data_IF_134708069243
#
_entry.id   IF_134708069243
#
_cell.length_a   1.000
_cell.length_b   1.000
_cell.length_c   1.000
_cell.angle_alpha   90.00
_cell.angle_beta   90.00
_cell.angle_gamma   90.00
#
_symmetry.space_group_name_H-M   'P 1'
#
loop_
_entity.id
_entity.type
_entity.pdbx_description
1 polymer ?
#
# COMPACT_ATOMS: atom_id res chain seq x y z
N UNK A 1 -5.43 16.43 9.09
CA UNK A 1 -6.75 15.37 10.21
C UNK A 1 -6.20 15.09 11.37
N UNK A 2 -5.87 15.35 12.64
CA UNK A 2 -5.12 15.32 13.66
C UNK A 2 -5.66 13.79 14.02
N UNK A 3 -4.41 13.02 13.93
CA UNK A 3 -4.35 11.46 14.25
C UNK A 3 -4.93 11.03 15.73
N UNK A 4 -6.16 10.68 15.59
CA UNK A 4 -7.01 9.83 17.15
C UNK A 4 -5.69 8.97 17.86
N UNK A 5 -5.22 9.31 19.28
CA UNK A 5 -4.47 8.91 19.95
C UNK A 5 -4.25 7.67 20.18
N UNK A 6 -4.99 6.58 19.70
CA UNK A 6 -5.00 5.11 18.87
C UNK A 6 -4.50 5.24 17.55
N UNK A 7 -4.33 5.47 17.11
CA UNK A 7 -3.51 5.62 15.60
C UNK A 7 -2.34 5.93 16.16
N UNK A 8 -2.00 6.32 16.78
CA UNK A 8 -0.60 7.10 17.36
C UNK A 8 0.25 6.30 18.58
N UNK A 9 -0.65 5.72 19.09
CA UNK A 9 0.24 4.56 20.16
C UNK A 9 -0.05 3.31 19.37
N UNK A 10 -0.72 3.02 18.36
CA UNK A 10 -0.11 1.77 17.17
C UNK A 10 0.83 1.75 16.67
N UNK A 11 1.11 2.85 16.03
CA UNK A 11 2.55 3.30 15.27
C UNK A 11 3.51 2.68 15.95
N UNK A 12 3.30 3.42 17.29
CA UNK A 12 4.17 3.70 18.27
C UNK A 12 4.62 2.22 18.42
N UNK A 13 3.81 1.33 18.81
CA UNK A 13 4.35 0.43 19.18
C UNK A 13 4.82 -0.88 18.08
N UNK A 14 5.29 -0.32 16.90
CA UNK A 14 5.43 -1.20 15.97
C UNK A 14 6.57 -0.31 14.77
N UNK A 15 7.05 0.65 15.57
CA UNK A 15 7.88 1.45 14.45
C UNK A 15 8.97 0.61 13.94
N UNK A 16 9.43 -0.42 14.70
CA UNK A 16 10.71 -1.15 14.06
C UNK A 16 10.28 -2.52 13.15
N UNK A 17 9.07 -2.54 12.92
CA UNK A 17 8.44 -3.61 12.24
C UNK A 17 7.91 -2.99 10.95
N UNK A 18 8.31 -3.17 9.98
CA UNK A 18 8.18 -2.53 8.82
C UNK A 18 7.27 -3.24 7.98
N UNK A 19 6.90 -4.16 8.13
CA UNK A 19 5.68 -5.05 7.61
C UNK A 19 4.27 -4.75 8.41
N UNK A 20 4.18 -4.54 9.65
CA UNK A 20 3.38 -3.87 10.74
C UNK A 20 2.98 -2.54 9.99
N UNK A 21 3.85 -2.06 10.23
CA UNK A 21 3.92 -0.22 9.40
C UNK A 21 2.98 -0.37 8.55
N UNK A 22 3.53 -1.42 7.55
CA UNK A 22 2.71 -1.04 6.21
C UNK A 22 1.33 -1.57 6.07
N UNK A 23 1.04 -2.44 6.92
CA UNK A 23 -0.23 -2.91 7.68
C UNK A 23 -1.02 -2.05 7.98
N UNK A 24 -0.66 -1.26 9.19
CA UNK A 24 -1.18 0.07 9.97
C UNK A 24 -2.19 1.29 8.85
N UNK A 25 -0.42 1.27 7.74
CA UNK A 25 -1.11 2.54 6.78
C UNK A 25 -1.75 2.46 5.81
N UNK A 26 -2.04 0.73 5.59
CA UNK A 26 -3.14 0.60 4.57
C UNK A 26 -4.30 0.17 4.95
N UNK A 27 -4.33 -0.58 6.81
CA UNK A 27 -5.64 -0.47 7.28
C UNK A 27 -6.43 0.79 7.94
N UNK A 28 -5.35 1.88 8.45
CA UNK A 28 -6.44 3.52 8.72
C UNK A 28 -6.42 3.75 7.11
N UNK A 29 -6.18 3.80 6.58
CA UNK A 29 -6.73 4.22 4.81
C UNK A 29 -7.49 3.39 4.06
N UNK A 30 -8.08 2.23 4.65
CA UNK A 30 -9.23 1.13 3.96
C UNK A 30 -10.27 1.97 3.41
N UNK A 31 -10.09 0.92 2.00
CA UNK A 31 -11.55 1.80 1.33
C UNK A 31 -12.08 0.48 0.73
N UNK A 32 -12.75 -0.06 1.28
CA UNK A 32 -13.90 -1.15 0.60
C UNK A 32 -13.90 -1.34 -1.00
N UNK A 33 -13.89 -2.11 -1.60
CA UNK A 33 -13.66 -2.51 -2.84
C UNK A 33 -15.43 -3.40 -2.81
N UNK A 34 -16.26 -3.34 -3.75
CA UNK A 34 -17.27 -3.79 -3.99
C UNK A 34 -17.30 -4.63 -4.30
N UNK A 35 -16.16 -5.59 -5.13
CA UNK A 35 -15.85 -7.08 -5.57
C UNK A 35 -15.28 -8.01 -4.55
N UNK A 36 -15.68 -7.76 -3.13
CA UNK A 36 -15.68 -8.51 -1.84
C UNK A 36 -16.24 -9.95 -2.26
N UNK A 37 -17.52 -9.78 -2.93
CA UNK A 37 -18.50 -10.87 -2.87
C UNK A 37 -17.83 -12.04 -4.18
N UNK A 38 -17.23 -11.46 -4.80
CA UNK A 38 -16.57 -12.24 -6.12
C UNK A 38 -15.75 -13.21 -5.44
N UNK A 39 -15.18 -13.26 -3.90
CA UNK A 39 -14.67 -14.59 -3.01
C UNK A 39 -15.66 -15.16 -3.11
N UNK A 40 -16.62 -15.46 -2.93
CA UNK A 40 -17.73 -16.64 -2.80
C UNK A 40 -18.18 -17.20 -4.31
N UNK A 41 -17.96 -18.57 -4.10
CA UNK A 41 -17.64 -19.67 -5.12
C UNK A 41 -18.81 -20.45 -5.12
N UNK A 42 -19.56 -20.81 -6.14
CA UNK A 42 -20.47 -21.94 -5.95
C UNK A 42 -19.56 -23.47 -6.22
N UNK A 43 -20.14 -24.23 -5.20
CA UNK A 43 -19.23 -25.59 -5.07
C UNK A 43 -20.34 -26.12 -5.26
N UNK A 44 -19.46 -27.17 -6.09
CA UNK A 44 -20.82 -28.91 -6.23
C UNK A 44 -20.34 -29.65 -4.97
N UNK A 45 -21.36 -31.08 -4.69
CA UNK A 45 -20.93 -31.84 -3.68
C UNK A 45 -19.58 -32.21 -3.77
N UNK A 46 -18.86 -31.94 -2.52
CA UNK A 46 -17.69 -32.96 -2.22
C UNK A 46 -16.70 -32.01 -3.11
N UNK A 47 -16.62 -31.14 -3.39
CA UNK A 47 -15.76 -30.41 -4.77
C UNK A 47 -14.36 -29.38 -3.44
N UNK A 48 -13.40 -29.66 -3.41
CA UNK A 48 -12.19 -29.09 -3.44
C UNK A 48 -12.47 -27.42 -3.74
N UNK A 49 -11.71 -26.46 -2.78
CA UNK A 49 -11.60 -24.79 -3.29
C UNK A 49 -10.45 -25.17 -4.25
N UNK A 50 -9.44 -26.20 -4.44
CA UNK A 50 -8.53 -26.02 -5.43
C UNK A 50 -9.69 -26.91 -7.11
N UNK A 51 -10.41 -27.29 -6.71
CA UNK A 51 -10.82 -27.92 -8.03
C UNK A 51 -12.05 -26.98 -8.53
N UNK A 52 -12.64 -25.99 -7.46
CA UNK A 52 -13.70 -25.12 -7.90
C UNK A 52 -13.01 -23.53 -8.27
N UNK A 53 -10.99 -23.42 -7.67
CA UNK A 53 -10.85 -22.29 -8.28
C UNK A 53 -10.16 -22.63 -9.41
N UNK A 54 -9.70 -23.73 -10.15
CA UNK A 54 -9.45 -24.19 -11.31
C UNK A 54 -11.15 -24.24 -12.23
N UNK A 55 -12.13 -24.49 -11.78
CA UNK A 55 -13.28 -24.72 -12.95
C UNK A 55 -13.87 -23.13 -13.13
N UNK A 56 -13.71 -22.44 -12.07
CA UNK A 56 -13.72 -20.94 -12.12
C UNK A 56 -12.98 -20.19 -12.97
N UNK A 57 -11.91 -20.94 -13.36
CA UNK A 57 -10.89 -20.30 -13.52
C UNK A 57 -10.30 -18.40 -13.02
N UNK A 58 -9.99 -19.32 -11.49
CA UNK A 58 -9.71 -17.47 -10.77
C UNK A 58 -8.49 -17.11 -11.02
N UNK A 59 -8.39 -15.72 -10.93
CA UNK A 59 -7.45 -15.22 -10.93
C UNK A 59 -6.63 -15.18 -9.99
N UNK A 60 -7.20 -16.41 -8.78
CA UNK A 60 -6.19 -16.01 -7.54
C UNK A 60 -6.60 -17.54 -6.45
N UNK A 61 -5.80 -17.73 -5.89
CA UNK A 61 -6.08 -19.27 -5.16
C UNK A 61 -6.65 -19.46 -3.71
N UNK A 62 -7.65 -19.74 -3.69
CA UNK A 62 -8.21 -19.79 -2.24
C UNK A 62 -7.45 -20.14 -0.98
N UNK A 63 -6.02 -20.71 -1.43
CA UNK A 63 -5.30 -21.25 -0.15
C UNK A 63 -4.55 -19.93 0.13
N UNK A 64 -4.45 -18.39 0.01
CA UNK A 64 -4.30 -17.55 0.10
C UNK A 64 -4.86 -16.76 1.24
N UNK A 65 -6.39 -17.43 1.05
CA UNK A 65 -6.86 -16.71 2.53
C UNK A 65 -6.84 -17.76 3.53
N UNK A 66 -7.09 -19.11 3.33
CA UNK A 66 -6.71 -19.88 4.52
C UNK A 66 -5.50 -19.83 5.58
N UNK A 67 -4.79 -19.69 4.19
CA UNK A 67 -3.20 -19.44 5.38
C UNK A 67 -3.14 -17.83 5.71
N UNK A 68 -3.86 -16.87 5.58
CA UNK A 68 -4.10 -15.58 5.82
C UNK A 68 -4.93 -15.80 7.15
N UNK A 69 -5.75 -16.31 7.70
CA UNK A 69 -6.89 -17.15 8.79
C UNK A 69 -7.87 -17.17 8.13
N UNK A 70 -8.25 -16.77 7.42
CA UNK A 70 -9.81 -17.31 7.20
C UNK A 70 -10.27 -18.85 6.71
N UNK A 71 -11.66 -19.02 7.43
CA UNK A 71 -12.11 -20.24 6.94
C UNK A 71 -13.45 -20.42 6.28
N UNK A 72 -13.00 -20.95 4.86
CA UNK A 72 -14.18 -21.43 3.84
C UNK A 72 -15.35 -22.16 5.06
N UNK A 73 -16.73 -21.90 4.13
CA UNK A 73 -17.42 -22.78 4.57
C UNK A 73 -18.34 -22.91 3.64
N UNK A 74 -18.95 -24.39 3.16
CA UNK A 74 -20.31 -24.67 2.61
C UNK A 74 -21.55 -23.85 2.80
N UNK A 75 -22.74 -24.06 1.87
CA UNK A 75 -23.57 -23.69 1.99
C UNK A 75 -24.43 -23.87 3.39
N UNK A 76 -24.37 -25.66 3.94
CA UNK A 76 -24.64 -25.84 5.15
C UNK A 76 -23.79 -25.43 6.31
N UNK A 77 -23.01 -24.33 6.04
CA UNK A 77 -22.18 -24.03 7.32
C UNK A 77 -20.89 -25.10 7.95
N UNK A 78 -20.63 -26.01 7.00
CA UNK A 78 -19.85 -27.07 7.24
C UNK A 78 -18.41 -26.72 6.60
N UNK A 79 -17.14 -26.52 7.59
CA UNK A 79 -15.38 -25.80 7.27
C UNK A 79 -15.32 -26.84 6.18
N UNK A 80 -14.58 -26.34 5.09
CA UNK A 80 -14.42 -26.77 3.72
C UNK A 80 -13.09 -27.96 3.99
N UNK A 81 -12.48 -27.66 5.38
CA UNK A 81 -11.57 -28.63 5.57
C UNK A 81 -12.20 -30.49 5.38
N UNK A 82 -12.99 -30.44 5.84
CA UNK A 82 -14.17 -31.82 5.88
C UNK A 82 -14.24 -32.46 4.61
N UNK A 83 -14.47 -33.91 4.16
CA UNK A 83 -14.37 -34.82 2.93
C UNK A 83 -15.88 -35.19 3.07
N UNK A 84 -16.82 -33.94 3.45
CA UNK A 84 -18.24 -33.83 3.00
C UNK A 84 -18.25 -32.66 3.12
N UNK A 85 -19.14 -31.86 1.77
CA UNK A 85 -19.50 -30.22 1.46
C UNK A 85 -20.98 -30.76 0.70
N UNK A 86 -21.65 -29.80 1.09
CA UNK A 86 -23.02 -29.69 0.36
C UNK A 86 -22.95 -28.75 -0.97
N UNK A 87 -23.34 -28.93 -1.92
CA UNK A 87 -23.76 -28.00 -2.91
C UNK A 87 -24.11 -26.77 -2.57
N UNK A 88 -23.67 -25.43 -2.49
CA UNK A 88 -24.17 -24.12 -2.76
C UNK A 88 -23.39 -23.34 -2.60
N UNK A 89 -23.41 -21.93 -2.74
CA UNK A 89 -22.29 -20.88 -2.72
C UNK A 89 -21.76 -20.92 -0.95
N UNK A 90 -20.79 -20.82 -0.89
CA UNK A 90 -19.62 -20.66 0.06
C UNK A 90 -19.88 -19.29 0.59
N UNK A 91 -18.92 -19.36 1.72
CA UNK A 91 -18.81 -18.12 2.59
C UNK A 91 -17.50 -18.53 3.69
N UNK A 92 -16.83 -17.15 3.80
CA UNK A 92 -15.86 -16.78 4.41
C UNK A 92 -15.90 -16.39 5.46
N UNK A 93 -15.87 -17.04 6.77
CA UNK A 93 -15.02 -16.48 8.03
C UNK A 93 -14.01 -16.38 8.33
N UNK A 94 -13.58 -14.75 8.96
CA UNK A 94 -14.15 -13.44 8.87
C UNK A 94 -14.67 -13.34 7.62
N UNK A 95 -15.72 -12.17 7.23
CA UNK A 95 -16.32 -11.80 5.44
C UNK A 95 -15.30 -11.32 5.33
N UNK A 96 -15.05 -11.80 4.11
CA UNK A 96 -13.95 -11.11 2.99
C UNK A 96 -14.35 -9.82 2.90
N UNK A 97 -13.02 -8.95 3.19
CA UNK A 97 -13.76 -6.91 2.60
C UNK A 97 -12.07 -6.66 2.05
N UNK A 98 -12.35 -6.86 0.76
CA UNK A 98 -11.12 -6.57 0.03
C UNK A 98 -10.48 -4.67 0.05
N UNK A 99 -9.58 -4.07 -0.18
CA UNK A 99 -9.23 -2.82 -0.43
C UNK A 99 -9.50 -2.65 -2.04
N UNK A 100 -10.07 -1.22 -2.71
CA UNK A 100 -9.78 -0.68 -3.50
C UNK A 100 -8.31 -0.39 -3.90
N UNK A 101 -7.77 -1.07 -4.73
CA UNK A 101 -6.68 -0.58 -5.28
C UNK A 101 -6.28 -0.15 -6.53
N UNK A 102 -7.21 -0.24 -7.73
CA UNK A 102 -6.88 -0.49 -9.45
C UNK A 102 -8.34 0.40 -9.75
N UNK A 103 -7.63 1.52 -9.56
CA UNK A 103 -8.59 2.55 -10.22
C UNK A 103 -8.70 2.84 -11.49
N UNK A 104 -7.89 2.19 -12.54
CA UNK A 104 -7.74 1.64 -13.88
C UNK A 104 -9.11 0.97 -14.10
N UNK A 105 -9.48 0.05 -13.64
CA UNK A 105 -10.08 -1.09 -14.17
C UNK A 105 -11.77 -0.42 -13.15
N UNK A 106 -12.90 0.11 -13.98
CA UNK A 106 -14.03 -0.13 -13.95
C UNK A 106 -15.17 -1.37 -13.10
N UNK A 107 -15.50 -0.46 -12.22
CA UNK A 107 -16.37 -1.26 -11.04
C UNK A 107 -17.41 -2.43 -12.14
N UNK A 108 -18.05 -2.10 -13.49
CA UNK A 108 -18.75 -2.46 -14.24
C UNK A 108 -17.57 -3.20 -15.51
N UNK A 109 -16.67 -3.62 -15.17
CA UNK A 109 -15.57 -4.38 -15.95
C UNK A 109 -16.05 -5.92 -16.13
N UNK A 110 -15.86 -6.77 -17.04
CA UNK A 110 -16.25 -8.39 -16.88
C UNK A 110 -14.78 -9.00 -17.29
N UNK A 111 -14.96 -10.20 -17.42
CA UNK A 111 -14.21 -10.68 -18.07
C UNK A 111 -12.53 -11.18 -17.52
N UNK A 112 -11.78 -10.73 -18.61
CA UNK A 112 -10.41 -10.76 -17.87
C UNK A 112 -10.03 -9.83 -17.15
N UNK A 113 -10.45 -8.55 -17.58
CA UNK A 113 -9.97 -7.44 -16.47
C UNK A 113 -10.49 -7.16 -15.01
N UNK A 114 -11.81 -7.93 -14.90
CA UNK A 114 -12.88 -7.96 -13.98
C UNK A 114 -12.20 -9.05 -12.86
N UNK A 115 -11.38 -10.48 -13.49
CA UNK A 115 -10.38 -11.48 -12.80
C UNK A 115 -9.37 -10.84 -11.78
N UNK A 116 -8.05 -10.61 -13.09
CA UNK A 116 -7.08 -9.74 -12.47
C UNK A 116 -7.39 -8.31 -11.32
N UNK A 117 -8.16 -7.94 -11.65
CA UNK A 117 -8.75 -6.82 -10.36
C UNK A 117 -8.79 -7.38 -9.19
N UNK A 118 -9.85 -8.88 -9.22
CA UNK A 118 -10.64 -9.31 -7.97
C UNK A 118 -8.88 -10.17 -7.47
N UNK A 119 -8.60 -10.88 -8.30
CA UNK A 119 -7.49 -11.56 -7.77
C UNK A 119 -6.39 -10.38 -6.85
N UNK A 120 -5.61 -9.42 -8.03
CA UNK A 120 -4.86 -8.49 -7.05
C UNK A 120 -5.37 -7.75 -5.81
N UNK A 121 -6.38 -7.72 -5.40
CA UNK A 121 -7.13 -7.26 -4.13
C UNK A 121 -7.36 -8.16 -3.06
N UNK A 122 -7.61 -9.71 -3.74
CA UNK A 122 -7.74 -10.53 -3.07
C UNK A 122 -6.48 -11.19 -2.19
N UNK A 123 -5.00 -10.87 -3.47
CA UNK A 123 -3.47 -11.17 -3.01
C UNK A 123 -3.31 -9.95 -1.68
N UNK A 124 -3.75 -8.70 -1.68
CA UNK A 124 -2.77 -8.19 -0.80
C UNK A 124 -3.82 -7.80 0.62
N UNK A 125 -5.16 -8.65 0.16
CA UNK A 125 -6.16 -8.38 1.45
C UNK A 125 -5.64 -9.76 2.32
N UNK A 126 -5.09 -10.78 1.44
CA UNK A 126 -4.43 -11.98 2.65
C UNK A 126 -2.54 -11.86 2.86
N UNK A 127 -2.00 -11.17 2.13
CA UNK A 127 -0.87 -11.01 2.74
C UNK A 127 -1.31 -9.52 4.35
N UNK A 128 -1.85 -8.71 4.16
CA UNK A 128 -2.45 -7.74 4.55
C UNK A 128 -2.70 -8.54 5.85
N UNK A 129 -3.85 -9.48 5.81
CA UNK A 129 -4.27 -10.14 7.08
C UNK A 129 -3.46 -11.01 7.86
N UNK A 130 -2.70 -11.56 6.84
CA UNK A 130 -1.54 -12.79 7.52
C UNK A 130 -0.60 -11.75 8.56
N UNK A 131 0.00 -10.09 7.83
CA UNK A 131 0.61 -9.32 9.33
C UNK A 131 -0.02 -9.48 9.92
N UNK A 132 -1.52 -9.20 10.01
CA UNK A 132 -1.84 -8.65 11.15
C UNK A 132 -2.31 -9.30 12.00
N UNK A 133 -2.66 -10.52 11.95
CA UNK A 133 -2.89 -11.67 12.82
C UNK A 133 -1.61 -12.13 13.27
N UNK A 134 -0.89 -12.84 12.41
CA UNK A 134 0.87 -12.85 12.78
C UNK A 134 1.47 -12.02 13.77
N UNK A 135 1.18 -10.60 14.05
CA UNK A 135 1.58 -9.92 14.74
C UNK A 135 0.60 -9.09 15.45
N UNK A 136 -0.46 -9.61 16.05
CA UNK A 136 -1.12 -9.06 16.51
C UNK A 136 -2.28 -7.78 16.87
N UNK A 137 -1.75 -7.60 15.33
CA UNK A 137 -2.24 -5.63 14.97
C UNK A 137 -3.53 -5.53 15.39
N UNK A 138 -3.68 -4.70 15.97
CA UNK A 138 -5.56 -4.60 15.88
C UNK A 138 -5.71 -3.34 14.96
N UNK A 139 -6.22 -3.42 14.23
CA UNK A 139 -6.79 -2.29 13.26
C UNK A 139 -8.21 -2.59 12.52
N UNK A 140 -8.61 -0.98 13.08
CA UNK A 140 -10.28 -0.78 13.01
C UNK A 140 -10.19 -0.20 11.59
N UNK A 141 -10.45 -1.09 10.41
CA UNK A 141 -10.49 -0.51 9.06
C UNK A 141 -11.82 0.31 8.86
N UNK A 142 -11.65 1.53 8.46
CA UNK A 142 -13.01 2.60 8.06
C UNK A 142 -13.96 1.74 7.47
N UNK A 143 -15.39 1.76 7.79
CA UNK A 143 -16.38 1.49 7.01
C UNK A 143 -16.32 2.36 5.49
N UNK A 144 -15.76 3.66 5.48
CA UNK A 144 -15.63 4.68 4.06
C UNK A 144 -15.39 5.74 4.84
N UNK A 145 -13.96 6.40 3.81
CA UNK A 145 -13.22 7.04 3.36
C UNK A 145 -13.01 8.02 2.54
N UNK A 146 -13.43 9.05 2.72
CA UNK A 146 -13.83 9.90 1.90
C UNK A 146 -12.46 10.04 1.14
N UNK A 147 -12.24 10.58 -0.58
CA UNK A 147 -10.81 10.30 -1.45
C UNK A 147 -10.02 11.05 -0.52
N UNK A 148 -10.58 12.81 -0.35
CA UNK A 148 -9.63 13.73 0.06
C UNK A 148 -9.18 13.19 1.33
N UNK A 149 -10.34 12.65 2.31
CA UNK A 149 -9.70 12.39 3.46
C UNK A 149 -8.67 11.55 3.41
N UNK A 150 -8.46 10.68 2.43
CA UNK A 150 -7.42 9.23 3.38
C UNK A 150 -6.27 10.25 2.23
N UNK A 151 -6.17 11.03 1.27
CA UNK A 151 -4.50 11.60 1.09
C UNK A 151 -4.04 12.42 2.31
N UNK A 152 -5.03 13.10 2.92
CA UNK A 152 -4.76 13.39 4.11
C UNK A 152 -4.56 12.58 5.26
N UNK A 153 -5.07 11.56 5.58
CA UNK A 153 -4.75 10.19 7.06
C UNK A 153 -3.37 10.17 6.32
N UNK A 154 -3.24 9.41 5.00
CA UNK A 154 -1.78 9.07 4.75
C UNK A 154 -0.50 9.70 5.38
N UNK A 155 -0.81 11.13 4.27
CA UNK A 155 -0.03 12.16 5.07
C UNK A 155 0.32 12.51 6.74
N UNK A 156 -0.72 12.30 7.05
CA UNK A 156 -0.37 12.68 8.38
C UNK A 156 0.06 11.43 8.95
N UNK A 157 -0.30 10.26 9.17
CA UNK A 157 0.29 9.12 9.22
C UNK A 157 1.73 8.93 8.57
N UNK A 158 2.14 9.54 8.01
CA UNK A 158 3.83 9.64 7.03
C UNK A 158 4.29 10.95 8.37
N UNK A 159 3.46 12.26 8.67
CA UNK A 159 4.38 12.79 9.69
C UNK A 159 4.29 12.51 10.85
N UNK A 160 3.44 11.33 11.39
CA UNK A 160 3.90 10.84 12.75
C UNK A 160 4.86 9.99 12.88
N UNK A 161 4.93 9.08 11.98
CA UNK A 161 6.11 7.83 11.84
C UNK A 161 7.65 8.70 11.91
N UNK A 162 7.50 9.69 11.09
CA UNK A 162 8.85 10.28 10.72
C UNK A 162 8.86 10.95 12.17
N UNK A 163 8.28 11.61 12.79
CA UNK A 163 8.53 12.74 13.94
C UNK A 163 8.68 11.52 14.94
N UNK A 164 8.45 10.11 14.74
CA UNK A 164 8.62 9.22 15.78
C UNK A 164 10.33 8.15 15.54
N UNK A 165 10.06 8.07 14.12
CA UNK A 165 11.65 7.60 14.03
C UNK A 165 12.86 8.30 13.53
N UNK A 166 12.77 9.18 13.79
CA UNK A 166 13.55 10.39 13.21
C UNK A 166 14.45 10.62 14.40
N UNK A 167 15.67 11.52 14.72
CA UNK A 167 16.49 11.50 15.83
C UNK A 167 15.85 12.42 16.61
N UNK A 168 15.78 12.57 17.70
CA UNK A 168 15.43 13.66 19.02
C UNK A 168 15.46 15.22 18.66
N UNK A 169 15.10 16.41 18.54
CA UNK A 169 15.48 17.48 18.24
C UNK A 169 14.62 17.95 16.72
N UNK A 170 14.90 16.66 15.89
CA UNK A 170 14.63 16.96 14.27
C UNK A 170 13.36 17.28 13.89
N UNK A 171 12.58 18.07 13.89
CA UNK A 171 11.63 18.68 13.15
C UNK A 171 10.83 17.96 11.63
N UNK A 172 9.34 17.54 11.52
CA UNK A 172 8.42 16.72 10.62
C UNK A 172 7.73 17.96 10.05
N UNK A 173 7.64 19.25 9.70
CA UNK A 173 7.11 20.06 9.46
C UNK A 173 5.59 19.81 7.98
N UNK A 174 4.66 20.27 8.09
CA UNK A 174 3.71 20.16 6.82
C UNK A 174 3.00 20.98 6.68
N UNK A 175 3.08 21.07 5.07
CA UNK A 175 2.30 22.31 4.25
C UNK A 175 3.19 23.26 4.06
N UNK A 176 4.35 23.31 4.16
CA UNK A 176 5.31 24.96 4.27
C UNK A 176 5.67 25.45 3.22
N UNK A 177 5.02 26.56 2.91
CA UNK A 177 5.29 27.23 1.91
C UNK A 177 6.96 27.21 1.27
N UNK A 178 7.13 27.09 0.24
CA UNK A 178 8.75 27.18 -0.37
C UNK A 178 9.28 28.50 0.27
N UNK A 179 8.75 29.53 0.26
CA UNK A 179 9.36 30.67 0.62
C UNK A 179 9.76 30.52 1.97
N UNK A 180 9.35 29.56 2.62
CA UNK A 180 10.38 29.31 4.30
C UNK A 180 11.19 29.04 4.15
N UNK A 181 11.94 28.43 3.09
CA UNK A 181 12.89 27.50 3.11
C UNK A 181 14.43 28.70 2.58
N UNK A 182 15.18 28.70 3.15
CA UNK A 182 16.53 29.28 3.25
C UNK A 182 16.98 28.98 1.78
N UNK A 183 16.75 30.11 1.38
CA UNK A 183 17.41 30.35 -0.47
C UNK A 183 16.45 30.40 -1.64
N UNK A 184 14.89 29.69 -0.82
CA UNK A 184 14.01 29.87 -2.04
C UNK A 184 12.75 31.56 -1.39
N UNK A 185 13.59 31.57 -0.23
CA UNK A 185 12.61 32.73 0.18
C UNK A 185 12.31 34.47 -0.60
N UNK A 186 13.91 34.52 -1.01
CA UNK A 186 14.00 35.68 -1.79
C UNK A 186 13.83 35.59 -3.64
N UNK A 187 13.32 34.32 -3.67
CA UNK A 187 12.99 34.17 -5.18
C UNK A 187 11.50 34.62 -5.63
N UNK A 188 11.36 35.47 -6.42
CA UNK A 188 10.33 35.99 -6.58
C UNK A 188 9.62 34.81 -7.49
N UNK A 189 10.39 33.87 -8.27
CA UNK A 189 10.12 32.85 -9.01
C UNK A 189 8.46 31.35 -8.59
N UNK A 190 9.26 31.00 -7.11
CA UNK A 190 8.70 30.15 -6.08
C UNK A 190 6.94 30.79 -5.78
N UNK A 191 6.54 31.64 -5.97
CA UNK A 191 5.44 32.18 -5.40
C UNK A 191 4.88 31.30 -4.32
N UNK A 192 3.18 30.83 -4.23
CA UNK A 192 2.48 30.40 -2.88
C UNK A 192 2.83 29.00 -3.15
N UNK A 193 4.14 28.07 -3.62
CA UNK A 193 3.99 26.75 -3.51
C UNK A 193 4.01 26.02 -2.49
N UNK A 194 3.86 25.01 -2.34
CA UNK A 194 4.10 24.27 -0.25
C UNK A 194 4.61 23.04 -1.03
N UNK A 195 5.64 22.69 -0.08
CA UNK A 195 5.75 20.88 0.26
C UNK A 195 4.96 20.39 0.81
N UNK A 196 4.58 19.40 0.77
CA UNK A 196 3.80 18.01 1.63
C UNK A 196 4.17 18.26 3.51
N UNK A 197 5.32 17.96 3.10
CA UNK A 197 6.16 17.41 4.46
C UNK A 197 7.92 18.13 3.92
N UNK A 198 8.64 18.76 5.35
CA UNK A 198 9.78 18.98 5.04
C UNK A 198 10.14 18.59 6.79
N UNK A 199 11.68 18.44 6.12
CA UNK A 199 12.63 17.61 7.29
C UNK A 199 13.66 18.21 7.69
N UNK A 200 13.59 18.76 9.30
CA UNK A 200 14.69 19.61 9.71
C UNK A 200 15.36 18.99 10.97
N UNK A 201 16.05 19.19 10.98
CA UNK A 201 17.51 18.73 11.88
C UNK A 201 17.64 19.93 13.17
N UNK A 202 18.07 19.20 14.13
CA UNK A 202 18.14 20.33 15.26
C UNK A 202 18.56 21.51 15.31
N UNK A 203 19.66 21.63 14.40
CA UNK A 203 20.70 23.25 14.16
C UNK A 203 19.28 24.12 13.05
N UNK A 204 18.25 23.05 13.02
CA UNK A 204 17.23 24.00 11.93
C UNK A 204 17.69 24.07 10.11
N UNK A 205 18.68 23.53 10.05
CA UNK A 205 19.06 22.87 8.84
C UNK A 205 17.65 21.82 7.72
N UNK A 206 17.45 22.45 6.46
CA UNK A 206 16.25 21.56 5.97
C UNK A 206 17.20 20.42 5.18
N UNK A 207 16.83 19.28 5.42
CA UNK A 207 17.33 17.91 5.49
C UNK A 207 16.85 17.54 3.84
N UNK A 208 15.71 17.31 4.05
CA UNK A 208 14.86 16.78 2.54
C UNK A 208 13.34 17.43 2.67
N UNK A 209 12.78 17.56 1.41
CA UNK A 209 11.26 17.40 0.94
C UNK A 209 10.95 16.61 0.88
N UNK A 210 9.44 15.95 1.31
CA UNK A 210 9.09 14.81 0.89
C UNK A 210 7.46 15.26 0.49
N UNK A 211 7.41 14.54 -0.67
CA UNK A 211 6.25 14.34 -1.37
C UNK A 211 5.30 13.01 -0.91
N UNK A 212 4.45 13.54 -0.41
CA UNK A 212 3.27 12.37 0.56
C UNK A 212 1.97 11.71 -0.88
N UNK A 213 1.78 10.70 -1.37
CA UNK A 213 0.79 10.49 -2.80
C UNK A 213 0.25 9.58 -2.41
N UNK A 214 -1.10 8.98 -1.89
CA UNK A 214 -1.65 8.11 -1.88
C UNK A 214 -2.16 7.30 -3.26
N UNK A 215 -2.67 8.24 -4.29
CA UNK A 215 -2.64 7.47 -5.64
C UNK A 215 -1.53 8.44 -6.35
N UNK A 216 -0.73 8.38 -7.64
CA UNK A 216 0.00 8.60 -8.67
C UNK A 216 -0.79 8.75 -9.86
N UNK A 217 -0.54 9.94 -10.61
CA UNK A 217 -1.09 9.95 -11.34
C UNK A 217 -0.39 11.12 -12.64
N UNK A 218 0.45 10.36 -14.42
CA UNK A 218 1.04 11.36 -14.55
C UNK A 218 0.78 12.87 -15.03
N UNK A 219 -0.82 12.94 -15.28
CA UNK A 219 -1.05 14.24 -15.97
C UNK A 219 -1.26 14.62 -14.40
N UNK A 220 -1.38 14.64 -13.17
CA UNK A 220 -0.89 15.77 -12.12
C UNK A 220 0.30 16.05 -12.19
N UNK A 221 0.97 16.38 -12.81
CA UNK A 221 2.30 17.07 -13.56
C UNK A 221 2.63 18.67 -12.74
N UNK A 222 1.62 18.91 -12.10
CA UNK A 222 1.61 20.41 -11.35
C UNK A 222 2.00 20.40 -10.13
N UNK A 223 2.15 19.09 -9.38
CA UNK A 223 2.25 18.95 -8.21
C UNK A 223 4.72 19.14 -8.41
N UNK A 224 4.69 18.64 -9.50
CA UNK A 224 6.14 18.02 -10.32
C UNK A 224 6.44 19.21 -10.60
N UNK A 225 5.95 20.45 -11.40
CA UNK A 225 6.34 21.88 -11.30
C UNK A 225 6.70 22.56 -10.27
N UNK A 226 6.40 22.33 -9.41
CA UNK A 226 6.15 23.12 -8.18
C UNK A 226 7.11 22.95 -7.33
N UNK A 227 7.79 21.80 -7.68
CA UNK A 227 9.47 21.60 -6.98
C UNK A 227 10.38 21.96 -7.96
N UNK A 228 10.33 22.14 -9.00
CA UNK A 228 11.41 22.70 -9.73
C UNK A 228 12.41 24.07 -9.42
N UNK A 229 11.69 24.73 -8.44
CA UNK A 229 12.49 25.91 -7.51
C UNK A 229 13.18 25.02 -7.26
N UNK A 230 13.03 24.17 -6.11
CA UNK A 230 13.87 23.45 -4.73
C UNK A 230 14.74 22.90 -5.48
N UNK A 231 14.73 22.17 -6.60
CA UNK A 231 15.72 21.45 -7.90
C UNK A 231 16.60 22.11 -8.44
N UNK A 232 16.43 23.22 -8.87
CA UNK A 232 16.93 24.52 -9.16
C UNK A 232 17.75 25.85 -8.12
N UNK A 233 17.61 25.34 -7.22
CA UNK A 233 17.95 26.89 -6.03
C UNK A 233 18.73 26.61 -4.90
N UNK A 234 18.22 24.77 -4.59
CA UNK A 234 18.55 24.01 -3.40
C UNK A 234 19.03 23.05 -3.90
N UNK A 235 19.39 22.52 -5.41
CA UNK A 235 20.29 21.06 -5.34
C UNK A 235 20.77 19.97 -4.26
N UNK A 236 20.86 20.60 -3.50
CA UNK A 236 21.29 20.14 -2.09
C UNK A 236 20.38 19.61 -1.23
N UNK A 237 19.26 19.47 -1.38
CA UNK A 237 18.25 19.41 -0.87
C UNK A 237 17.71 18.20 -1.42
N UNK A 238 17.51 16.59 -1.00
CA UNK A 238 16.74 15.47 -1.75
C UNK A 238 15.23 15.79 -1.46
N UNK A 239 14.55 15.93 -2.64
CA UNK A 239 13.37 16.10 -3.09
C UNK A 239 13.00 14.09 -3.36
N UNK A 240 12.07 13.77 -2.40
CA UNK A 240 11.54 12.58 -2.18
C UNK A 240 10.26 12.40 -2.44
N UNK A 241 9.73 11.19 -2.74
CA UNK A 241 8.24 10.93 -2.38
C UNK A 241 7.84 9.51 -1.44
N UNK A 242 6.88 9.49 -0.70
CA UNK A 242 6.18 8.15 -0.23
C UNK A 242 4.69 8.15 -0.89
N UNK A 243 4.85 6.89 -1.28
CA UNK A 243 3.20 6.57 -2.21
C UNK A 243 2.69 5.24 -1.59
N UNK A 244 1.49 5.26 -2.29
CA UNK A 244 1.01 4.11 -1.76
C UNK A 244 -0.05 3.41 -2.75
N UNK A 245 0.81 4.13 -4.41
CA UNK A 245 0.45 3.51 -5.50
C UNK A 245 0.48 2.18 -6.10
N UNK A 246 -0.57 1.41 -6.30
CA UNK A 246 -0.59 0.29 -6.93
C UNK A 246 -0.40 -0.09 -8.28
N UNK A 247 -1.25 0.76 -8.92
CA UNK A 247 -1.52 0.64 -10.52
C UNK A 247 -0.25 1.15 -11.24
N UNK A 248 0.61 2.08 -10.82
CA UNK A 248 1.39 2.74 -11.49
C UNK A 248 2.76 2.90 -10.73
N UNK A 249 3.07 1.85 -9.66
CA UNK A 249 4.02 1.42 -8.82
C UNK A 249 5.24 1.69 -10.10
N UNK A 250 5.28 0.90 -10.95
CA UNK A 250 6.74 0.62 -11.97
C UNK A 250 6.75 2.13 -12.43
N UNK A 251 5.59 2.76 -12.97
CA UNK A 251 5.66 4.34 -13.41
C UNK A 251 6.67 5.32 -12.22
N UNK A 252 5.66 5.55 -11.18
CA UNK A 252 6.81 6.20 -10.06
C UNK A 252 8.10 5.68 -10.17
N UNK A 253 8.47 4.96 -9.80
CA UNK A 253 9.94 4.15 -9.82
C UNK A 253 10.64 4.64 -11.15
N UNK A 254 10.16 4.66 -11.85
CA UNK A 254 11.01 5.08 -13.61
C UNK A 254 10.92 6.58 -13.63
N UNK A 255 9.42 7.07 -13.63
CA UNK A 255 9.17 8.38 -14.34
C UNK A 255 8.96 9.47 -13.17
N UNK A 256 9.24 8.85 -11.91
CA UNK A 256 9.05 10.02 -10.54
C UNK A 256 10.14 11.65 -11.13
N UNK A 257 9.52 12.60 -11.02
CA UNK A 257 10.24 13.76 -10.74
C UNK A 257 11.27 13.82 -9.53
N UNK A 258 10.49 13.64 -8.82
CA UNK A 258 11.35 13.00 -7.05
C UNK A 258 12.49 12.43 -7.07
N UNK A 259 13.55 12.76 -6.40
CA UNK A 259 14.71 12.15 -6.67
C UNK A 259 15.11 10.81 -5.78
N UNK A 260 14.12 10.20 -5.32
CA UNK A 260 13.69 8.91 -4.96
C UNK A 260 11.97 8.82 -4.18
N UNK A 261 11.84 7.52 -5.15
CA UNK A 261 10.47 6.96 -4.45
C UNK A 261 10.34 6.39 -3.24
N UNK A 262 9.67 6.21 -2.16
CA UNK A 262 9.54 5.03 -0.89
C UNK A 262 7.98 4.92 -0.94
N UNK A 263 7.84 3.29 -1.07
CA UNK A 263 6.17 2.48 -1.15
C UNK A 263 5.90 1.98 0.12
N UNK A 264 4.88 1.87 0.59
CA UNK A 264 4.40 1.86 2.18
C UNK A 264 4.36 0.63 1.82
N UNK A 265 4.67 -0.66 1.46
CA UNK A 265 4.29 -1.71 0.91
C UNK A 265 5.15 -2.54 -0.33
N UNK A 266 6.20 -2.27 -0.41
CA UNK A 266 7.21 -2.48 -1.44
C UNK A 266 6.54 -4.14 -2.33
N UNK A 267 6.78 -5.20 -0.89
CA UNK A 267 6.32 -6.43 -1.51
C UNK A 267 4.51 -6.87 -2.20
N UNK A 268 3.56 -6.42 -1.42
CA UNK A 268 2.74 -6.40 -1.55
C UNK A 268 2.36 -5.73 -3.22
N UNK A 269 2.84 -4.96 -3.11
CA UNK A 269 2.57 -4.14 -4.73
C UNK A 269 3.09 -5.14 -5.61
N UNK A 270 4.13 -5.74 -5.51
CA UNK A 270 4.93 -6.59 -6.42
C UNK A 270 4.06 -8.03 -6.92
N UNK A 271 3.43 -8.83 -5.60
CA UNK A 271 2.31 -9.52 -5.77
C UNK A 271 1.63 -9.31 -6.37
N UNK A 272 0.82 -8.19 -6.16
CA UNK A 272 -0.31 -7.71 -6.68
C UNK A 272 0.61 -7.44 -8.19
N UNK A 273 0.74 -6.60 -8.50
CA UNK A 273 1.50 -6.73 -10.05
C UNK A 273 1.57 -8.27 -10.98
N UNK A 274 2.39 -9.11 -10.36
CA UNK A 274 2.20 -10.34 -10.55
C UNK A 274 1.28 -10.79 -11.25
N UNK A 275 0.11 -10.31 -10.34
CA UNK A 275 -1.12 -11.51 -10.58
C UNK A 275 -2.20 -10.73 -11.11
N UNK A 276 -1.94 -9.22 -11.54
CA UNK A 276 -2.46 -8.56 -12.10
C UNK A 276 -1.99 -8.77 -14.14
N UNK A 277 -0.70 -9.15 -14.03
CA UNK A 277 -0.49 -9.67 -15.48
C UNK A 277 0.15 -11.56 -15.94
N UNK A 278 -1.12 -11.82 -14.73
CA UNK A 278 -1.31 -13.54 -14.84
C UNK A 278 -1.94 -13.41 -16.05
N UNK A 279 -1.75 -14.72 -17.27
CA UNK A 279 -2.16 -14.39 -18.49
C UNK A 279 -3.87 -14.91 -17.87
N UNK A 280 -4.76 -14.72 -19.16
CA UNK A 280 -6.32 -15.02 -19.29
C UNK A 280 -6.85 -16.60 -18.70
N UNK A 281 -5.67 -17.45 -18.82
CA UNK A 281 -5.34 -18.97 -18.73
C UNK A 281 -4.65 -19.30 -17.78
N UNK A 282 -3.90 -18.59 -17.83
CA UNK A 282 -3.00 -19.23 -17.04
C UNK A 282 -3.97 -19.25 -15.37
N UNK A 283 -3.22 -20.28 -14.26
CA UNK A 283 -3.69 -20.60 -13.06
C UNK A 283 -2.90 -19.98 -12.17
N UNK A 284 -3.55 -19.50 -11.27
CA UNK A 284 -3.06 -18.84 -10.16
C UNK A 284 -2.48 -20.03 -9.08
N UNK A 285 -3.29 -20.66 -8.52
CA UNK A 285 -2.97 -22.32 -8.35
C UNK A 285 -1.63 -23.08 -8.45
N UNK A 286 -1.35 -23.06 -9.40
CA UNK A 286 -0.33 -23.38 -10.55
C UNK A 286 1.40 -22.60 -10.38
N UNK A 287 1.01 -20.98 -10.11
CA UNK A 287 2.15 -20.18 -10.34
C UNK A 287 2.13 -19.88 -8.82
N UNK A 288 1.98 -19.78 -8.06
CA UNK A 288 1.69 -19.43 -6.62
C UNK A 288 0.67 -20.44 -5.35
N UNK A 289 1.21 -21.58 -5.50
CA UNK A 289 0.30 -22.54 -4.50
C UNK A 289 0.22 -22.35 -3.51
N UNK A 290 0.81 -21.41 -2.48
CA UNK A 290 0.46 -20.38 -1.59
C UNK A 290 0.76 -19.74 -1.25
N UNK A 291 0.52 -18.89 0.13
CA UNK A 291 0.92 -17.38 0.31
C UNK A 291 1.86 -16.88 0.28
N UNK A 292 3.19 -18.06 0.59
CA UNK A 292 4.55 -17.75 0.71
C UNK A 292 5.28 -17.62 -0.31
N UNK A 293 4.31 -18.44 -1.67
CA UNK A 293 5.02 -18.30 -3.10
C UNK A 293 4.32 -17.09 -3.36
N UNK A 294 3.61 -17.06 -3.13
CA UNK A 294 2.88 -15.04 -3.46
C UNK A 294 4.03 -14.11 -2.71
N UNK A 295 3.90 -14.40 -1.72
CA UNK A 295 4.93 -13.05 -0.49
C UNK A 295 6.30 -13.03 -1.90
N UNK A 296 7.18 -14.50 -1.81
CA UNK A 296 8.42 -13.96 -2.32
C UNK A 296 8.58 -13.35 -3.75
N UNK A 297 7.42 -14.14 -4.58
CA UNK A 297 7.27 -13.42 -5.79
C UNK A 297 7.35 -11.65 -5.85
N UNK A 298 6.46 -11.17 -4.92
CA UNK A 298 6.19 -10.01 -4.65
C UNK A 298 7.29 -9.17 -4.03
N UNK A 299 8.18 -9.72 -3.46
CA UNK A 299 9.67 -9.59 -2.77
C UNK A 299 10.43 -9.62 -4.08
N UNK A 300 10.94 -10.57 -4.80
CA UNK A 300 11.38 -10.66 -5.93
C UNK A 300 11.13 -9.11 -7.12
N UNK A 301 10.25 -9.14 -6.84
CA UNK A 301 9.44 -7.86 -8.14
C UNK A 301 9.77 -6.63 -7.08
N UNK A 302 9.31 -6.79 -6.47
CA UNK A 302 9.78 -5.50 -5.50
C UNK A 302 11.23 -4.86 -5.50
N UNK A 303 12.34 -5.65 -5.47
CA UNK A 303 13.74 -5.59 -5.68
C UNK A 303 14.01 -5.70 -7.17
N UNK A 304 13.38 -5.81 -7.92
CA UNK A 304 13.79 -6.05 -9.60
C UNK A 304 13.14 -4.46 -10.12
N UNK A 305 12.55 -3.99 -9.23
CA UNK A 305 11.76 -2.32 -9.89
C UNK A 305 12.84 -1.59 -8.87
N UNK A 306 13.39 -1.96 -7.76
CA UNK A 306 14.20 -0.90 -6.42
C UNK A 306 13.03 -0.30 -5.70
N UNK A 307 12.15 -0.48 -5.29
CA UNK A 307 10.68 -0.41 -5.01
C UNK A 307 11.08 -0.55 -3.51
N UNK A 308 11.95 0.43 -3.07
CA UNK A 308 11.96 0.47 -0.77
C UNK A 308 10.72 0.93 -0.39
N UNK A 309 10.69 0.70 1.03
CA UNK A 309 10.14 0.74 2.21
C UNK A 309 10.63 2.09 2.81
N UNK A 310 9.32 2.18 3.24
CA UNK A 310 9.85 3.07 5.05
C UNK A 310 10.78 3.61 5.47
N UNK A 311 11.03 2.02 5.92
CA UNK A 311 12.43 1.83 6.64
C UNK A 311 13.62 2.18 6.00
N UNK A 312 13.45 2.12 4.81
CA UNK A 312 14.94 2.60 3.65
C UNK A 312 14.76 4.36 3.50
N UNK A 313 13.73 5.24 3.78
CA UNK A 313 13.42 5.91 3.70
C UNK A 313 14.17 6.59 5.35
N UNK A 314 13.39 6.45 6.18
CA UNK A 314 14.33 6.40 7.46
C UNK A 314 15.53 6.56 7.59
N UNK A 315 16.58 5.70 7.31
CA UNK A 315 17.88 4.88 7.03
C UNK A 315 18.57 6.69 5.87
N UNK A 316 17.79 6.35 4.56
CA UNK A 316 18.00 7.59 4.02
C UNK A 316 18.24 9.14 4.35
N UNK A 317 17.19 9.52 5.60
CA UNK A 317 17.13 10.69 5.95
C UNK A 317 18.15 10.79 7.39
N UNK A 318 18.35 9.70 8.05
CA UNK A 318 19.32 9.86 8.77
C UNK A 318 20.70 9.85 8.22
N UNK A 319 20.84 9.67 7.52
CA UNK A 319 22.63 9.52 6.64
C UNK A 319 22.45 10.98 5.84
N UNK A 320 21.86 11.24 5.15
CA UNK A 320 21.50 12.63 4.87
C UNK A 320 21.79 13.68 5.81
N UNK A 321 21.44 13.52 7.33
CA UNK A 321 21.94 14.48 8.16
C UNK A 321 23.44 14.42 8.42
N UNK A 322 24.12 13.14 8.06
CA UNK A 322 25.23 12.90 8.71
C UNK A 322 26.45 14.00 7.64
N UNK A 323 26.08 13.60 6.49
CA UNK A 323 26.80 14.29 5.84
C UNK A 323 26.93 15.88 6.14
N UNK A 324 28.50 15.89 6.52
CA UNK A 324 28.66 17.32 6.95
C UNK A 324 29.70 17.80 5.88
#
# INVERSE_FOLDING_TARGET
>A
MPLEPTHKALIESYLEDPEAISAIFLGLCWNESILASEARLDLHPNESLSDASLRHKLGWNPAWLTEAGFTAYDSAGTALEEESHTQGQMHWDPPVRTHRLDDKVKDTATGHSKRRRIGGEIAVLSLWTHVVTSRNVSIERPCKLDRNLRGARFRDLLIHFLSKSLPTGWQVRHEVPLTHIRGLHMRRDVGDRKSDILIIDEGGRLVAALSSKWTWRSDRGTEAAQMVPLTRYRPDVPYAMATAEFPRAAGVARESIEDRTYHICPGWVGSWMAVNELAADASALARWPDLAALKQEGINRAQTLALNGLDVLVKDLRNSGDIL
#
